data_IF_308346622066
#
_entry.id   IF_308346622066
#
_cell.length_a   1.000
_cell.length_b   1.000
_cell.length_c   1.000
_cell.angle_alpha   90.00
_cell.angle_beta   90.00
_cell.angle_gamma   90.00
#
_symmetry.space_group_name_H-M   'P 1'
#
loop_
_entity.id
_entity.type
_entity.pdbx_description
1 polymer ?
#
# COMPACT_ATOMS: atom_id res chain seq x y z
N UNK A 1 -2.97 21.06 0.02
CA UNK A 1 -2.61 19.35 0.04
C UNK A 1 -1.19 19.07 -0.18
N UNK A 2 -0.27 18.26 0.46
CA UNK A 2 1.06 17.57 0.28
C UNK A 2 0.51 16.64 -0.94
N UNK A 3 1.47 16.68 -1.67
CA UNK A 3 0.70 15.46 -2.78
C UNK A 3 2.23 14.68 -2.77
N UNK A 4 2.35 13.50 -3.32
CA UNK A 4 3.25 12.62 -3.22
C UNK A 4 3.98 12.78 -4.28
N UNK A 5 5.21 12.14 -4.73
CA UNK A 5 5.69 12.02 -6.06
C UNK A 5 6.31 10.65 -6.42
N UNK A 6 6.23 10.41 -8.01
CA UNK A 6 6.99 8.71 -8.09
C UNK A 6 8.40 8.86 -7.12
N UNK A 7 9.30 9.81 -6.61
CA UNK A 7 10.64 9.01 -6.28
C UNK A 7 10.17 9.07 -4.58
N UNK A 8 9.30 9.07 -4.32
CA UNK A 8 9.11 9.05 -2.75
C UNK A 8 8.33 7.55 -2.60
N UNK A 9 7.74 6.76 -3.51
CA UNK A 9 6.90 5.30 -3.48
C UNK A 9 8.06 4.50 -2.78
N UNK A 10 9.21 4.27 -3.19
CA UNK A 10 9.90 3.03 -2.03
C UNK A 10 10.30 3.47 -0.48
N UNK A 11 10.30 4.70 -0.29
CA UNK A 11 10.18 5.23 1.06
C UNK A 11 8.89 4.91 2.04
N UNK A 12 8.13 5.73 1.04
CA UNK A 12 6.52 5.21 1.29
C UNK A 12 6.61 3.74 1.74
N UNK A 13 6.77 2.84 1.13
CA UNK A 13 6.17 1.62 1.01
C UNK A 13 7.12 0.84 2.08
N UNK A 14 8.39 1.37 2.30
CA UNK A 14 9.34 1.04 3.22
C UNK A 14 8.72 1.68 4.92
N UNK A 15 8.08 2.93 4.71
CA UNK A 15 7.40 3.10 5.99
C UNK A 15 6.19 2.43 6.61
N UNK A 16 5.47 2.16 5.56
CA UNK A 16 4.77 1.05 5.84
C UNK A 16 4.82 -0.35 6.32
N UNK A 17 5.94 -0.71 5.63
CA UNK A 17 6.97 -1.87 6.21
C UNK A 17 7.08 -1.58 7.95
N UNK A 18 8.00 -0.83 8.03
CA UNK A 18 8.55 -0.30 9.30
C UNK A 18 7.73 -0.34 10.38
N UNK A 19 6.21 0.20 10.24
CA UNK A 19 5.18 0.10 11.36
C UNK A 19 4.49 -1.59 11.37
N UNK A 20 5.27 -2.06 10.76
CA UNK A 20 4.49 -3.95 10.89
C UNK A 20 2.92 -3.99 9.86
N UNK A 21 2.66 -2.43 9.02
CA UNK A 21 1.54 -3.33 8.13
C UNK A 21 2.24 -3.85 7.19
N UNK A 22 2.27 -4.46 6.49
CA UNK A 22 2.10 -5.13 5.15
C UNK A 22 1.32 -4.08 3.88
N UNK A 23 2.36 -4.00 2.73
CA UNK A 23 1.29 -3.17 1.49
C UNK A 23 1.84 -4.37 0.63
N UNK A 24 0.49 -4.86 -0.61
CA UNK A 24 0.74 -5.33 -1.85
C UNK A 24 -0.34 -4.80 -2.76
N UNK A 25 0.12 -4.93 -3.97
CA UNK A 25 -0.46 -4.77 -5.04
C UNK A 25 -1.72 -6.38 -5.20
N UNK A 26 -2.62 -5.60 -6.25
CA UNK A 26 -3.93 -7.09 -5.90
C UNK A 26 -3.89 -6.89 -7.35
N UNK A 27 -3.89 -8.40 -8.12
CA UNK A 27 -3.56 -7.94 -9.79
C UNK A 27 -2.92 -6.85 -10.12
N UNK A 28 -3.44 -6.09 -11.58
CA UNK A 28 -2.93 -4.66 -11.88
C UNK A 28 -3.63 -3.57 -11.06
N UNK A 29 -4.78 -3.55 -10.66
CA UNK A 29 -6.13 -2.95 -10.37
C UNK A 29 -5.93 -2.04 -9.03
N UNK A 30 -5.20 -2.84 -7.73
CA UNK A 30 -5.01 -1.88 -6.66
C UNK A 30 -4.30 -2.29 -5.96
N UNK A 31 -4.15 -1.34 -5.07
CA UNK A 31 -3.40 -2.12 -3.67
C UNK A 31 -4.01 -2.17 -2.54
N UNK A 32 -3.26 -2.88 -1.16
CA UNK A 32 -4.14 -2.44 -0.49
C UNK A 32 -3.17 -3.02 0.95
N UNK A 33 -3.08 -1.99 1.89
CA UNK A 33 -2.71 -2.42 3.44
C UNK A 33 -3.15 -3.72 3.98
N UNK A 34 -2.29 -4.44 4.51
CA UNK A 34 -2.51 -6.03 4.87
C UNK A 34 -3.08 -5.68 6.37
N UNK A 35 -4.16 -4.94 6.85
CA UNK A 35 -4.71 -4.89 8.17
C UNK A 35 -5.66 -6.40 8.31
N UNK A 36 -6.12 -7.20 7.38
CA UNK A 36 -6.79 -8.52 7.52
C UNK A 36 -6.92 -9.17 8.61
N UNK A 37 -5.50 -9.79 8.95
CA UNK A 37 -5.62 -10.58 9.76
C UNK A 37 -4.90 -10.09 11.26
N UNK A 38 -5.19 -8.67 11.35
CA UNK A 38 -4.78 -7.94 12.75
C UNK A 38 -6.17 -8.21 13.87
N UNK A 39 -5.59 -8.75 14.50
CA UNK A 39 -6.50 -8.32 16.00
C UNK A 39 -6.96 -6.81 16.30
N UNK A 40 -7.80 -6.67 16.76
CA UNK A 40 -8.21 -5.56 17.07
C UNK A 40 -7.26 -4.51 18.06
N UNK A 41 -6.62 -5.01 18.72
CA UNK A 41 -5.18 -4.45 19.57
C UNK A 41 -4.36 -4.03 18.84
N UNK A 42 -3.88 -4.66 17.46
CA UNK A 42 -3.10 -4.51 16.59
C UNK A 42 -3.90 -3.57 15.85
N UNK A 43 -4.74 -3.42 15.07
CA UNK A 43 -5.24 -2.80 13.96
C UNK A 43 -5.29 -1.08 14.88
N UNK A 44 -5.99 -0.73 16.24
CA UNK A 44 -5.43 0.52 17.27
C UNK A 44 -4.37 0.94 17.15
N UNK A 45 -3.00 -0.05 17.15
CA UNK A 45 -1.71 0.40 16.86
C UNK A 45 -1.37 1.04 16.21
N UNK A 46 -1.38 0.25 14.89
CA UNK A 46 -1.02 0.63 13.20
C UNK A 46 -1.73 1.69 12.65
N UNK A 47 -3.35 1.68 13.12
CA UNK A 47 -3.87 2.99 12.15
C UNK A 47 -3.31 4.57 12.23
N UNK A 48 -2.91 4.77 13.62
CA UNK A 48 -2.59 5.91 13.75
C UNK A 48 -1.51 6.49 13.22
N UNK A 49 -0.14 5.54 12.95
CA UNK A 49 1.24 5.57 12.41
C UNK A 49 1.01 5.59 10.42
N UNK A 50 -0.33 4.55 9.97
CA UNK A 50 -0.55 4.78 9.00
C UNK A 50 -1.25 5.88 8.46
N UNK A 51 -2.00 6.18 8.80
CA UNK A 51 -2.41 7.59 9.04
C UNK A 51 -1.57 9.03 8.67
N UNK A 52 -0.67 9.01 10.06
CA UNK A 52 0.63 9.87 9.93
C UNK A 52 1.62 10.17 8.55
N UNK A 53 2.05 8.36 8.30
CA UNK A 53 2.45 8.33 7.39
C UNK A 53 1.79 8.70 5.81
N UNK A 54 0.60 8.25 5.36
CA UNK A 54 -0.26 9.15 4.77
C UNK A 54 -0.16 10.62 4.24
N UNK A 55 -0.70 11.52 5.77
CA UNK A 55 -0.40 12.84 6.03
C UNK A 55 1.11 13.19 5.55
N UNK A 56 2.34 12.55 6.29
CA UNK A 56 3.62 12.78 5.83
C UNK A 56 4.12 12.46 4.19
N UNK A 57 3.68 11.95 3.72
CA UNK A 57 3.63 11.67 2.08
C UNK A 57 2.86 12.76 0.81
N UNK A 58 1.08 12.79 1.66
CA UNK A 58 0.23 13.60 1.22
C UNK A 58 -0.43 12.48 0.13
N UNK A 59 -1.43 13.11 -0.85
CA UNK A 59 -2.66 12.37 -1.79
C UNK A 59 -1.19 11.48 -2.73
N UNK A 60 -1.78 10.78 -2.95
CA UNK A 60 -1.40 9.61 -3.81
C UNK A 60 -2.22 8.69 -4.91
N UNK A 61 -3.24 9.29 -4.92
CA UNK A 61 -4.22 8.52 -6.17
C UNK A 61 -3.92 8.58 -7.58
N UNK A 62 -3.10 9.26 -7.64
CA UNK A 62 -2.55 10.28 -9.17
C UNK A 62 -1.23 8.93 -9.46
N UNK A 63 -0.65 8.68 -8.03
CA UNK A 63 0.66 7.62 -8.30
C UNK A 63 -0.19 6.18 -8.26
N UNK A 64 -1.24 5.67 -8.63
CA UNK A 64 -2.04 4.75 -7.78
C UNK A 64 -1.26 3.20 -8.58
N UNK A 65 -1.33 3.43 -10.31
CA UNK A 65 -0.26 2.64 -11.01
C UNK A 65 0.81 2.47 -10.96
N UNK A 66 1.82 3.43 -10.28
CA UNK A 66 3.34 3.48 -10.64
C UNK A 66 3.46 2.97 -9.02
N UNK A 67 2.74 3.22 -7.73
CA UNK A 67 2.48 2.25 -6.62
C UNK A 67 2.41 0.82 -6.86
N UNK A 68 1.44 0.38 -7.73
CA UNK A 68 1.58 -1.21 -8.29
C UNK A 68 2.38 -1.66 -8.97
N UNK A 69 2.84 -1.02 -10.01
CA UNK A 69 4.28 -1.23 -10.84
C UNK A 69 5.41 -1.39 -9.60
N UNK A 70 5.51 -0.55 -8.99
CA UNK A 70 6.77 -0.53 -7.76
C UNK A 70 6.73 -1.90 -7.21
N UNK A 71 5.12 -1.89 -6.54
CA UNK A 71 5.25 -2.81 -5.40
C UNK A 71 5.04 -4.56 -6.56
N UNK A 72 4.61 -4.62 -7.74
CA UNK A 72 5.19 -5.91 -7.98
C UNK A 72 6.84 -6.30 -8.47
N UNK A 73 7.03 -5.20 -8.64
CA UNK A 73 8.79 -5.20 -8.85
C UNK A 73 9.47 -5.72 -8.18
N UNK A 74 9.20 -5.39 -6.79
CA UNK A 74 9.67 -6.12 -5.45
C UNK A 74 8.86 -7.23 -4.82
N UNK A 75 8.29 -8.15 -5.69
CA UNK A 75 7.16 -8.95 -5.37
C UNK A 75 6.27 -9.26 -4.25
N UNK A 76 5.95 -7.94 -4.03
CA UNK A 76 5.28 -7.81 -3.25
C UNK A 76 3.15 -7.91 -4.06
N UNK A 77 2.83 -8.75 -4.39
CA UNK A 77 1.91 -8.41 -5.32
C UNK A 77 0.85 -9.56 -4.53
N UNK A 78 -0.27 -10.27 -5.22
CA UNK A 78 -0.91 -11.23 -5.15
C UNK A 78 -1.85 -11.42 -6.91
N UNK A 79 -1.58 -12.33 -7.27
CA UNK A 79 -2.22 -12.41 -8.61
C UNK A 79 -3.46 -12.76 -8.75
N UNK A 80 -4.44 -12.31 -9.02
CA UNK A 80 -6.03 -12.68 -9.07
C UNK A 80 -6.09 -13.05 -10.60
N UNK A 81 -6.02 -14.23 -10.84
CA UNK A 81 -6.74 -15.25 -12.20
C UNK A 81 -8.30 -14.13 -12.27
N UNK A 82 -7.97 -13.38 -13.32
CA UNK A 82 -9.18 -13.15 -14.31
C UNK A 82 -9.71 -13.67 -14.33
N UNK A 83 -10.77 -15.04 -13.67
CA UNK A 83 -11.53 -15.85 -13.95
C UNK A 83 -12.22 -15.69 -15.53
N UNK A 84 -12.12 -15.94 -16.16
CA UNK A 84 -12.69 -15.69 -17.49
C UNK A 84 -14.31 -16.03 -17.81
N UNK A 85 -14.66 -14.52 -18.17
CA UNK A 85 -16.57 -14.85 -17.96
C UNK A 85 -16.54 -15.66 -18.60
N UNK A 86 -17.36 -16.81 -18.41
CA UNK A 86 -18.21 -17.48 -19.09
C UNK A 86 -19.58 -17.13 -18.49
#
# INVERSE_FOLDING_TARGET
MKTMKTKDISVFVQAVADIGCDIHAIGHWEYVFGDGDLTPAQQRAIVPQLRWIAETYGERDHLMDEIIAYLRSIGRYVEIETGGRH
#
